data_IF_825248282091
#
_entry.id   IF_825248282091
#
_cell.length_a   1.000
_cell.length_b   1.000
_cell.length_c   1.000
_cell.angle_alpha   90.00
_cell.angle_beta   90.00
_cell.angle_gamma   90.00
#
_symmetry.space_group_name_H-M   'P 1'
#
loop_
_entity.id
_entity.type
_entity.pdbx_description
1 polymer ?
#
# COMPACT_ATOMS: atom_id res chain seq x y z
N UNK A 1 -3.28 -14.47 2.04
CA UNK A 1 -2.29 -13.12 1.73
C UNK A 1 -1.80 -12.66 2.27
N UNK A 2 -1.23 -11.54 2.19
CA UNK A 2 0.09 -10.95 2.93
C UNK A 2 -0.71 -9.37 3.17
N UNK A 3 -0.94 -8.84 4.33
CA UNK A 3 -0.84 -7.53 4.32
C UNK A 3 -0.07 -6.70 4.51
N UNK A 4 0.36 -5.23 3.76
CA UNK A 4 1.56 -4.29 4.09
C UNK A 4 0.92 -2.77 4.56
N UNK A 5 0.94 -2.38 5.49
CA UNK A 5 0.27 -1.14 5.74
C UNK A 5 1.32 -0.21 6.13
N UNK A 6 1.53 0.83 5.41
CA UNK A 6 2.07 1.88 5.74
C UNK A 6 1.64 2.88 7.26
N UNK A 7 2.68 3.32 7.87
CA UNK A 7 2.23 3.30 9.34
C UNK A 7 3.15 4.77 9.35
N UNK A 8 3.26 5.31 8.68
CA UNK A 8 4.23 6.97 8.82
C UNK A 8 3.33 8.46 9.31
N UNK A 9 3.48 8.77 8.93
CA UNK A 9 2.68 10.23 10.46
C UNK A 9 1.39 11.02 9.39
N UNK A 10 2.02 10.47 7.79
CA UNK A 10 0.31 10.92 7.26
C UNK A 10 -0.50 9.98 7.26
N UNK A 11 -0.70 8.64 7.77
CA UNK A 11 -1.58 8.03 8.02
C UNK A 11 -2.19 8.28 9.36
N UNK A 12 -2.12 9.11 10.02
CA UNK A 12 -2.51 9.30 11.25
C UNK A 12 -4.23 9.67 11.04
N UNK A 13 -4.93 10.57 10.31
CA UNK A 13 -6.17 10.50 10.29
C UNK A 13 -7.19 8.92 9.65
N UNK A 14 -6.17 8.11 9.59
CA UNK A 14 -6.66 6.73 8.66
C UNK A 14 -6.54 5.79 10.32
N UNK A 15 -5.63 6.14 10.96
CA UNK A 15 -5.36 4.98 12.01
C UNK A 15 -6.42 4.24 12.68
N UNK A 16 -7.48 4.82 13.17
CA UNK A 16 -8.89 4.29 13.79
C UNK A 16 -9.36 3.05 12.08
N UNK A 17 -9.53 3.93 10.96
CA UNK A 17 -9.86 2.67 10.05
C UNK A 17 -8.93 1.68 9.65
N UNK A 18 -7.83 1.63 9.75
CA UNK A 18 -6.88 0.69 9.49
C UNK A 18 -7.18 -0.29 10.79
N UNK A 19 -6.92 0.24 11.93
CA UNK A 19 -7.39 -0.65 13.43
C UNK A 19 -8.42 -1.15 12.58
N UNK A 20 -9.64 -0.80 12.47
CA UNK A 20 -10.95 -1.39 12.49
C UNK A 20 -10.90 -2.21 11.42
N UNK A 21 -9.99 -2.33 10.28
CA UNK A 21 -10.07 -3.24 9.46
C UNK A 21 -8.87 -4.45 9.29
N UNK A 22 -8.25 -4.28 10.55
CA UNK A 22 -7.06 -4.92 11.23
C UNK A 22 -8.02 -6.10 12.06
N UNK A 23 -8.78 -5.66 13.20
CA UNK A 23 -9.90 -6.48 13.65
C UNK A 23 -11.08 -7.07 13.31
N UNK A 24 -11.53 -6.74 11.69
CA UNK A 24 -12.50 -7.20 10.79
C UNK A 24 -11.64 -8.41 10.14
N UNK A 25 -10.24 -7.69 9.57
CA UNK A 25 -9.76 -9.10 8.89
C UNK A 25 -9.44 -10.31 9.50
N UNK A 26 -9.30 -10.04 11.16
CA UNK A 26 -9.01 -11.55 12.00
C UNK A 26 -10.53 -12.27 11.95
N UNK A 27 -11.72 -11.68 12.77
CA UNK A 27 -12.94 -11.71 12.61
C UNK A 27 -13.10 -12.60 11.50
N UNK A 28 -13.05 -11.95 10.35
CA UNK A 28 -14.07 -12.48 9.07
C UNK A 28 -12.95 -13.21 8.07
N UNK A 29 -11.54 -12.91 7.91
CA UNK A 29 -10.93 -13.63 6.73
C UNK A 29 -10.02 -14.58 7.27
N UNK A 30 -9.69 -14.48 8.22
CA UNK A 30 -8.48 -15.38 8.37
C UNK A 30 -7.33 -15.94 7.30
N UNK A 31 -7.66 -14.80 6.55
CA UNK A 31 -6.56 -15.10 5.18
C UNK A 31 -5.70 -14.58 5.28
N UNK A 32 -5.31 -13.48 6.33
CA UNK A 32 -4.26 -12.89 6.33
C UNK A 32 -2.91 -13.72 7.46
N UNK A 33 -2.10 -14.44 5.98
CA UNK A 33 -1.11 -15.01 6.88
C UNK A 33 0.19 -14.59 7.38
N UNK A 34 0.30 -13.34 7.06
CA UNK A 34 1.19 -12.52 7.18
C UNK A 34 1.06 -11.04 6.97
N UNK A 35 1.63 -10.06 8.07
CA UNK A 35 1.19 -8.52 8.34
C UNK A 35 2.90 -8.06 8.16
N UNK A 36 2.82 -6.85 8.00
CA UNK A 36 4.31 -6.13 7.35
C UNK A 36 3.38 -4.55 7.70
N UNK A 37 4.58 -3.84 8.07
CA UNK A 37 4.09 -2.25 8.78
C UNK A 37 5.43 -1.74 8.41
N UNK A 38 5.28 -0.73 7.48
CA UNK A 38 6.47 0.30 7.13
C UNK A 38 6.63 1.52 7.86
N UNK A 39 7.90 2.26 8.13
CA UNK A 39 7.53 3.67 8.07
C UNK A 39 8.49 4.39 7.80
N UNK A 40 8.99 4.35 6.75
CA UNK A 40 10.21 4.59 5.56
C UNK A 40 11.45 5.20 6.46
N UNK A 41 12.26 3.67 7.10
CA UNK A 41 13.12 3.76 7.45
C UNK A 41 14.10 4.19 9.31
N UNK A 42 12.90 3.92 9.66
CA UNK A 42 13.50 3.93 11.11
C UNK A 42 13.74 5.11 11.27
N UNK A 43 13.21 6.38 11.51
CA UNK A 43 13.47 7.94 11.37
C UNK A 43 15.19 8.14 10.47
N UNK A 44 15.67 7.20 9.92
CA UNK A 44 16.64 7.38 9.09
C UNK A 44 16.89 8.31 8.03
N UNK A 45 17.96 9.41 8.59
CA UNK A 45 17.82 10.51 7.87
C UNK A 45 17.95 10.58 5.80
N UNK A 46 16.80 11.43 5.26
CA UNK A 46 16.62 11.13 4.16
C UNK A 46 17.84 10.87 3.45
N UNK A 47 18.95 11.72 3.39
CA UNK A 47 20.15 11.38 2.62
C UNK A 47 20.72 10.05 2.47
N UNK A 48 20.34 9.25 3.33
CA UNK A 48 20.30 8.06 3.62
C UNK A 48 19.63 6.73 3.41
N UNK A 49 18.24 7.45 2.75
CA UNK A 49 17.07 5.84 2.34
C UNK A 49 17.25 6.10 1.11
N UNK A 50 18.32 4.68 1.09
CA UNK A 50 18.39 4.54 -0.33
C UNK A 50 17.42 3.32 -1.20
N UNK A 51 17.37 3.50 -2.27
CA UNK A 51 15.96 2.74 -2.99
C UNK A 51 16.51 1.03 -2.73
N UNK A 52 15.98 0.53 -2.18
CA UNK A 52 16.53 -1.70 -2.00
C UNK A 52 16.58 -1.40 -0.16
N UNK A 53 17.10 -0.48 0.20
CA UNK A 53 17.68 -0.62 1.56
C UNK A 53 16.95 0.69 2.51
N UNK A 54 16.12 1.16 2.40
CA UNK A 54 15.69 2.43 3.33
C UNK A 54 15.24 1.38 4.62
N UNK A 55 14.99 0.16 4.94
CA UNK A 55 14.86 -0.24 6.01
C UNK A 55 13.41 0.20 7.01
N UNK A 56 12.96 0.14 7.96
CA UNK A 56 11.66 0.21 8.90
C UNK A 56 11.00 -0.68 8.66
N UNK A 57 10.83 -1.43 8.11
CA UNK A 57 10.14 -2.88 7.92
C UNK A 57 9.39 -3.80 8.93
N UNK A 58 8.95 -3.63 9.19
CA UNK A 58 8.42 -4.59 10.18
C UNK A 58 6.95 -5.78 10.30
N UNK A 59 7.63 -7.03 10.74
CA UNK A 59 6.87 -7.90 9.92
C UNK A 59 6.06 -8.86 10.64
N UNK A 60 4.86 -9.58 10.74
CA UNK A 60 4.47 -10.84 11.48
C UNK A 60 3.93 -11.49 11.20
N UNK A 61 3.90 -13.45 11.48
CA UNK A 61 3.15 -13.95 11.11
C UNK A 61 2.06 -14.57 12.51
N UNK A 62 1.23 -13.98 12.71
CA UNK A 62 0.41 -14.47 13.73
C UNK A 62 -1.03 -14.64 13.79
N UNK A 63 -1.80 -15.13 14.22
CA UNK A 63 -3.28 -15.41 14.81
C UNK A 63 -3.94 -14.40 15.78
N UNK A 64 -2.88 -13.92 16.24
CA UNK A 64 -3.21 -12.67 17.78
C UNK A 64 -3.23 -11.19 16.77
N UNK A 65 -4.32 -10.75 17.27
CA UNK A 65 -4.30 -9.57 17.22
C UNK A 65 -3.68 -8.63 17.79
N UNK A 66 -3.52 -8.55 19.30
CA UNK A 66 -2.38 -8.09 20.17
C UNK A 66 -1.33 -8.24 19.21
N UNK A 67 -0.73 -8.78 19.30
CA UNK A 67 0.88 -9.41 18.33
C UNK A 67 0.89 -8.36 17.62
N UNK A 68 -0.31 -8.31 16.38
CA UNK A 68 -0.08 -7.83 15.22
C UNK A 68 -0.22 -6.26 15.87
N UNK A 69 -1.55 -5.93 16.51
CA UNK A 69 -0.84 -4.26 16.75
C UNK A 69 0.77 -3.77 17.52
N UNK A 70 0.66 -5.03 18.61
CA UNK A 70 2.06 -4.47 19.03
C UNK A 70 3.45 -4.02 18.26
N UNK A 71 3.14 -4.92 16.62
CA UNK A 71 4.20 -4.47 16.01
C UNK A 71 4.08 -3.51 15.36
N UNK A 72 2.93 -3.38 14.94
CA UNK A 72 2.50 -1.82 14.44
C UNK A 72 2.91 -0.69 15.07
N UNK A 73 2.73 -0.69 16.01
CA UNK A 73 3.00 0.27 17.08
C UNK A 73 4.88 0.18 17.35
N UNK A 74 5.34 -0.90 17.19
CA UNK A 74 6.81 -0.91 17.53
C UNK A 74 7.16 0.11 15.86
N UNK A 75 6.73 -0.20 14.81
CA UNK A 75 7.08 0.07 13.40
C UNK A 75 6.56 2.03 13.72
N UNK A 76 5.34 2.33 14.13
CA UNK A 76 4.86 3.72 14.10
C UNK A 76 5.77 4.33 15.53
N UNK A 77 6.60 3.84 16.30
CA UNK A 77 7.38 4.31 17.01
C UNK A 77 8.59 4.73 16.68
N UNK A 78 8.99 4.03 15.91
CA UNK A 78 10.38 4.26 15.31
C UNK A 78 10.72 4.78 13.91
N UNK A 79 9.69 5.02 13.18
CA UNK A 79 9.89 6.17 12.42
C UNK A 79 8.06 6.70 11.79
N UNK A 80 8.34 7.69 11.16
CA UNK A 80 7.19 8.24 10.85
C UNK A 80 7.06 9.04 9.14
N UNK A 81 7.79 8.56 8.47
CA UNK A 81 8.10 8.87 6.77
C UNK A 81 9.30 9.91 6.99
N UNK A 82 9.37 11.22 7.01
CA UNK A 82 10.38 12.37 6.71
C UNK A 82 9.85 13.10 5.79
N UNK A 83 10.66 12.71 4.97
CA UNK A 83 10.98 13.56 3.12
C UNK A 83 9.79 14.04 2.41
N UNK A 84 8.78 12.57 2.69
CA UNK A 84 7.19 12.83 2.54
C UNK A 84 7.62 11.32 1.45
N UNK A 85 8.46 11.14 0.24
CA UNK A 85 8.66 9.53 -0.64
C UNK A 85 9.27 8.71 0.34
N UNK A 86 7.88 7.49 0.11
CA UNK A 86 8.68 6.61 1.26
C UNK A 86 8.67 5.17 0.36
N UNK A 87 8.85 3.97 1.13
CA UNK A 87 9.61 3.21 0.71
C UNK A 87 8.11 1.36 0.88
N UNK A 88 7.13 1.78 0.13
CA UNK A 88 6.16 1.26 -0.27
C UNK A 88 6.62 -0.33 -0.74
N UNK A 89 7.13 -0.49 -1.77
CA UNK A 89 7.56 -1.40 -3.00
C UNK A 89 8.97 -2.18 -2.09
N UNK A 90 9.55 -1.78 -1.44
CA UNK A 90 10.50 -2.40 -0.52
C UNK A 90 9.72 -3.27 0.46
N UNK A 91 8.73 -2.71 1.54
CA UNK A 91 7.93 -3.63 2.11
C UNK A 91 6.74 -4.13 1.36
N UNK A 92 5.94 -4.12 0.27
CA UNK A 92 5.77 -5.79 -0.98
C UNK A 92 6.39 -6.62 -1.11
N UNK A 93 7.69 -6.25 -1.33
CA UNK A 93 8.93 -7.53 -1.60
C UNK A 93 9.10 -8.14 -0.35
N UNK A 94 9.19 -7.70 0.98
CA UNK A 94 9.40 -7.90 2.27
C UNK A 94 8.38 -8.99 2.45
N UNK A 95 7.23 -8.62 2.51
CA UNK A 95 6.17 -9.54 2.34
C UNK A 95 5.71 -10.55 1.72
N UNK A 96 5.97 -10.44 0.63
CA UNK A 96 5.84 -11.24 -0.56
C UNK A 96 7.02 -12.59 0.10
N UNK A 97 8.82 -12.19 0.33
CA UNK A 97 9.45 -12.99 1.02
C UNK A 97 9.14 -13.77 2.10
N UNK A 98 8.26 -13.41 2.72
CA UNK A 98 8.34 -13.82 4.12
C UNK A 98 6.95 -14.57 3.82
N UNK A 99 5.56 -14.92 2.75
CA UNK A 99 4.56 -15.27 2.69
C UNK A 99 4.81 -15.73 1.15
N UNK A 100 5.75 -17.11 1.17
CA UNK A 100 5.80 -17.69 -0.47
C UNK A 100 4.31 -18.63 -0.66
N UNK A 101 3.55 -18.82 0.31
CA UNK A 101 2.15 -19.45 0.00
C UNK A 101 1.17 -18.58 0.09
N UNK A 102 1.77 -17.33 0.26
CA UNK A 102 0.21 -16.05 -0.57
C UNK A 102 0.36 -15.66 -1.40
N UNK A 103 -0.87 -16.15 -2.19
CA UNK A 103 -1.11 -15.46 -3.91
C UNK A 103 -1.61 -14.11 -3.96
N UNK A 104 -2.04 -13.29 -3.00
CA UNK A 104 -2.53 -11.72 -3.24
C UNK A 104 -1.96 -11.07 -2.54
N UNK A 105 -1.43 -9.89 -2.08
CA UNK A 105 -1.32 -8.88 -1.44
C UNK A 105 -1.95 -7.82 -1.13
N UNK A 106 -2.26 -6.94 0.02
CA UNK A 106 -2.88 -6.20 -0.42
C UNK A 106 -2.03 -5.18 0.25
N UNK A 107 -1.94 -3.71 0.10
CA UNK A 107 -1.50 -2.90 0.69
C UNK A 107 -2.58 -1.83 1.10
N UNK A 108 -1.97 -1.20 2.04
CA UNK A 108 -2.94 -0.22 3.17
C UNK A 108 -2.25 1.29 3.10
N UNK A 109 -2.45 2.23 2.40
CA UNK A 109 -1.89 3.53 2.34
C UNK A 109 -2.71 4.83 2.21
N UNK A 110 -2.33 6.12 2.80
CA UNK A 110 -3.65 6.98 2.31
C UNK A 110 -3.10 7.59 1.06
N UNK A 111 -3.63 8.58 0.59
CA UNK A 111 -3.46 8.96 -1.02
C UNK A 111 -2.47 10.16 -1.08
N UNK A 112 -2.16 10.39 -0.21
CA UNK A 112 -0.56 11.39 -0.53
C UNK A 112 0.23 10.98 -0.63
N UNK A 113 0.27 9.69 -0.76
CA UNK A 113 1.68 8.91 -1.00
C UNK A 113 2.50 8.89 -2.21
N UNK A 114 3.90 9.20 -2.07
CA UNK A 114 4.58 9.31 -2.89
C UNK A 114 5.82 8.38 -2.81
N UNK A 115 5.93 7.22 -3.58
CA UNK A 115 6.46 5.67 -3.16
C UNK A 115 7.83 5.98 -4.00
N UNK A 116 8.58 6.03 -3.29
CA UNK A 116 10.22 6.60 -3.81
C UNK A 116 10.88 5.44 -4.61
N UNK A 117 10.52 4.54 -4.53
CA UNK A 117 10.72 2.77 -5.15
C UNK A 117 10.17 2.22 -5.81
N UNK A 118 9.13 3.20 -6.63
CA UNK A 118 8.38 2.55 -7.68
C UNK A 118 9.03 1.82 -8.93
N UNK A 119 10.41 1.87 -9.04
CA UNK A 119 11.44 1.32 -10.03
C UNK A 119 11.75 -0.28 -9.36
N UNK A 120 11.18 -0.60 -8.35
CA UNK A 120 11.12 -1.48 -7.90
C UNK A 120 9.62 -2.53 -8.34
N UNK A 121 8.59 -1.73 -8.76
CA UNK A 121 7.44 -2.16 -9.06
C UNK A 121 7.46 -3.29 -9.72
N UNK A 122 8.38 -3.81 -10.54
CA UNK A 122 8.54 -4.94 -11.86
C UNK A 122 8.83 -6.09 -11.11
N UNK A 123 9.47 -5.94 -9.66
CA UNK A 123 9.40 -7.20 -9.02
C UNK A 123 8.80 -7.47 -8.22
N UNK A 124 7.28 -6.83 -7.86
CA UNK A 124 6.16 -7.42 -7.15
C UNK A 124 5.36 -8.41 -7.97
N UNK A 125 5.55 -9.46 -7.41
CA UNK A 125 4.99 -10.58 -8.33
C UNK A 125 3.18 -11.12 -7.81
N UNK A 126 2.66 -10.49 -6.68
CA UNK A 126 1.69 -10.70 -6.18
C UNK A 126 0.41 -9.74 -6.78
N UNK A 127 -0.77 -10.13 -7.19
CA UNK A 127 -1.48 -8.78 -7.59
C UNK A 127 -1.47 -8.23 -6.17
N UNK A 128 -1.73 -6.88 -6.43
CA UNK A 128 -2.14 -5.75 -5.14
C UNK A 128 -3.18 -5.32 -4.99
N UNK A 129 -4.11 -5.36 -4.06
CA UNK A 129 -5.00 -5.28 -3.95
C UNK A 129 -4.89 -3.58 -3.02
N UNK A 130 -5.18 -2.51 -3.42
CA UNK A 130 -4.85 -1.49 -2.79
C UNK A 130 -6.55 -1.42 -1.99
N UNK A 131 -5.84 -0.49 -0.82
CA UNK A 131 -6.65 0.57 0.08
C UNK A 131 -6.82 1.15 0.38
N UNK A 132 -7.21 2.23 -0.29
CA UNK A 132 -7.14 4.15 0.54
C UNK A 132 -8.00 4.54 1.34
N UNK A 133 -7.39 6.00 1.89
CA UNK A 133 -7.92 6.36 2.67
C UNK A 133 -7.56 7.36 2.46
N UNK A 134 -8.38 8.51 3.26
CA UNK A 134 -7.84 10.22 2.74
C UNK A 134 -8.23 10.58 1.40
N UNK A 135 -9.43 10.18 0.58
CA UNK A 135 -9.60 10.53 -0.39
C UNK A 135 -9.93 11.86 -0.57
N UNK A 136 -11.31 12.04 0.20
CA UNK A 136 -11.44 13.64 0.71
C UNK A 136 -12.16 13.79 -0.93
N UNK A 137 -12.20 15.23 -1.66
CA UNK A 137 -12.31 15.36 -2.66
C UNK A 137 -11.51 15.56 -4.12
N UNK A 138 -10.40 15.01 -3.33
CA UNK A 138 -9.20 14.74 -4.26
C UNK A 138 -9.20 13.23 -5.07
N UNK A 139 -8.62 13.58 -6.22
CA UNK A 139 -8.51 12.05 -7.04
C UNK A 139 -7.10 10.60 -6.53
N UNK A 140 -8.11 9.58 -6.56
CA UNK A 140 -6.89 8.67 -6.04
C UNK A 140 -5.38 8.56 -6.69
N UNK A 141 -4.78 8.87 -6.05
CA UNK A 141 -3.23 9.08 -6.21
C UNK A 141 -3.03 7.93 -7.81
N UNK A 142 -2.15 8.25 -8.29
CA UNK A 142 -1.38 7.54 -9.38
C UNK A 142 -0.84 6.85 -9.63
N UNK A 143 -0.20 6.75 -8.46
CA UNK A 143 0.74 5.45 -8.33
C UNK A 143 0.19 4.45 -7.43
N UNK A 144 -0.73 4.51 -6.78
CA UNK A 144 -1.91 4.09 -6.27
C UNK A 144 -2.70 3.21 -7.17
N UNK A 145 -2.79 3.96 -8.24
CA UNK A 145 -3.24 2.91 -9.81
C UNK A 145 -2.45 2.04 -10.25
N UNK A 146 -0.93 3.13 -10.38
CA UNK A 146 -0.18 1.99 -11.10
C UNK A 146 0.37 1.43 -10.62
N UNK A 147 0.17 1.06 -9.21
CA UNK A 147 0.48 -0.39 -8.05
C UNK A 147 -0.25 -1.48 -8.73
N UNK A 148 -1.90 -0.93 -8.49
CA UNK A 148 -2.85 -2.03 -8.50
C UNK A 148 -2.56 -2.28 -10.35
N UNK A 149 -2.52 -1.96 -10.79
CA UNK A 149 -2.65 -1.63 -12.37
C UNK A 149 -1.45 -3.19 -13.17
N UNK A 150 -0.17 -2.90 -12.80
CA UNK A 150 0.56 -3.19 -13.05
C UNK A 150 1.19 -4.71 -12.74
N UNK A 151 0.34 -4.71 -11.46
CA UNK A 151 0.25 -6.21 -10.65
C UNK A 151 -0.64 -6.99 -11.25
N UNK A 152 -1.93 -6.44 -11.63
CA UNK A 152 -3.09 -7.39 -12.06
C UNK A 152 -4.05 -7.07 -10.65
N UNK A 153 -3.83 -6.53 -10.21
CA UNK A 153 -4.38 -6.00 -8.68
C UNK A 153 -5.80 -4.99 -8.93
N UNK A 154 -6.40 -4.41 -7.70
CA UNK A 154 -7.78 -3.81 -7.65
C UNK A 154 -6.95 -2.62 -6.64
N UNK A 155 -8.27 -1.25 -6.83
CA UNK A 155 -8.04 -0.35 -5.90
C UNK A 155 -9.41 -0.38 -5.44
N UNK A 156 -9.48 -0.73 -4.22
CA UNK A 156 -10.61 0.01 -2.96
C UNK A 156 -10.66 1.41 -1.95
N UNK A 157 -12.01 2.18 -2.11
CA UNK A 157 -12.25 3.18 -1.41
C UNK A 157 -13.23 3.26 -0.69
N UNK A 158 -13.31 3.95 0.59
CA UNK A 158 -14.74 3.62 0.87
C UNK A 158 -16.00 3.66 0.49
N UNK A 159 -15.88 4.27 -0.73
CA UNK A 159 -17.21 4.46 -1.92
C UNK A 159 -17.12 3.82 -2.86
N UNK A 160 -16.04 3.03 -3.53
CA UNK A 160 -16.00 2.12 -4.68
C UNK A 160 -14.86 1.16 -4.80
N UNK A 161 -14.97 0.62 -5.16
CA UNK A 161 -14.31 -0.55 -5.59
C UNK A 161 -13.94 -0.65 -6.87
N UNK A 162 -12.63 -0.82 -7.40
CA UNK A 162 -11.98 -0.35 -8.84
C UNK A 162 -11.05 -1.28 -9.21
N UNK A 163 -12.23 -2.33 -10.46
CA UNK A 163 -11.76 -3.60 -10.72
C UNK A 163 -11.41 -3.53 -11.93
N UNK A 164 -10.38 -4.95 -12.69
CA UNK A 164 -10.43 -4.88 -14.09
C UNK A 164 -9.66 -3.71 -14.60
N UNK A 165 -8.31 -3.25 -14.05
CA UNK A 165 -7.90 -1.75 -14.43
C UNK A 165 -6.62 -2.28 -15.29
N UNK A 166 -5.93 -3.46 -15.77
CA UNK A 166 -5.43 -3.81 -16.12
C UNK A 166 -6.38 -4.58 -17.96
N UNK A 167 -7.60 -4.53 -17.78
CA UNK A 167 -8.06 -4.96 -19.14
C UNK A 167 -8.25 -3.57 -19.88
N UNK A 168 -8.19 -1.85 -19.61
CA UNK A 168 -8.39 -1.05 -20.10
C UNK A 168 -6.97 -1.26 -21.27
N UNK A 169 -7.42 -0.40 -22.61
CA UNK A 169 -6.88 -0.12 -23.82
C UNK A 169 -5.60 1.04 -23.70
N UNK A 170 -5.22 1.39 -24.11
CA UNK A 170 -3.77 2.17 -24.60
C UNK A 170 -5.06 3.11 -24.99
N UNK A 171 -4.71 4.75 -24.36
CA UNK A 171 -5.66 5.66 -24.33
C UNK A 171 -7.02 5.52 -23.71
N UNK A 172 -7.51 4.57 -23.43
CA UNK A 172 -8.79 4.60 -22.89
C UNK A 172 -8.94 5.00 -21.36
N UNK A 173 -9.98 5.30 -21.25
CA UNK A 173 -10.31 6.01 -19.75
C UNK A 173 -11.10 5.51 -18.94
N UNK A 174 -10.97 5.87 -17.74
CA UNK A 174 -11.53 5.35 -16.42
C UNK A 174 -11.91 6.21 -15.78
N UNK A 175 -13.23 6.12 -14.88
CA UNK A 175 -13.41 7.14 -14.28
C UNK A 175 -13.62 7.12 -12.47
N UNK A 176 -13.12 7.61 -11.81
CA UNK A 176 -12.70 6.96 -10.58
C UNK A 176 -12.64 8.34 -9.40
N UNK A 177 -14.11 8.17 -8.64
CA UNK A 177 -14.94 9.11 -8.31
C UNK A 177 -15.39 10.34 -9.05
N UNK A 178 -14.85 11.30 -9.04
CA UNK A 178 -15.36 12.28 -10.00
C UNK A 178 -13.92 12.62 -11.20
N UNK A 179 -12.84 11.99 -10.87
CA UNK A 179 -12.09 11.98 -11.71
C UNK A 179 -11.65 11.19 -12.97
N UNK A 180 -11.13 11.98 -14.35
CA UNK A 180 -10.99 10.80 -15.17
C UNK A 180 -9.19 10.88 -15.41
N UNK A 181 -9.18 9.38 -15.86
CA UNK A 181 -7.58 9.10 -15.99
C UNK A 181 -7.81 8.28 -17.33
N UNK A 182 -6.98 8.25 -17.89
CA UNK A 182 -6.26 8.05 -19.30
C UNK A 182 -5.13 6.81 -18.85
N UNK A 183 -5.21 5.51 -19.93
CA UNK A 183 -4.12 4.57 -19.71
C UNK A 183 -2.93 5.00 -20.93
N UNK A 184 -1.81 5.18 -20.12
CA UNK A 184 -0.49 5.60 -21.23
C UNK A 184 -0.11 4.00 -21.10
N UNK A 185 1.29 3.91 -21.78
CA UNK A 185 2.55 3.37 -21.65
C UNK A 185 3.05 3.28 -20.27
N UNK A 186 2.74 4.42 -19.44
CA UNK A 186 3.52 4.58 -18.43
C UNK A 186 2.60 3.54 -16.83
N UNK A 187 1.48 3.86 -17.47
CA UNK A 187 0.18 3.38 -16.48
C UNK A 187 -0.51 4.87 -16.49
N UNK A 188 -1.47 5.11 -15.50
CA UNK A 188 -2.36 6.05 -15.66
C UNK A 188 -1.97 7.52 -15.54
N UNK A 189 -2.47 8.21 -15.83
CA UNK A 189 -2.59 9.92 -15.65
C UNK A 189 -3.77 10.14 -15.31
N UNK A 190 -3.98 11.33 -14.74
CA UNK A 190 -5.35 11.92 -14.09
C UNK A 190 -5.19 13.29 -15.34
N UNK A 191 -6.37 13.43 -16.06
CA UNK A 191 -6.50 14.42 -17.17
C UNK A 191 -7.68 15.28 -17.12
N UNK A 192 -8.51 14.83 -16.06
CA UNK A 192 -9.68 15.96 -15.44
C UNK A 192 -10.14 15.62 -13.86
#
# INVERSE_FOLDING_TARGET
MVAVVDVTGSMQPCAAAVYKWLKLSYDKLNLIKYYVFFNDGDNKADALKVIGSTGGIYGTATTNLNTTLAVMQAAMKNGNGGDGPENDIEAMLYGIKQCPTCTNLIHIADNQVTPRDMVLLSNVTLPVKVITCQLGSSSVNANLINIATRTGGSIHTLEQDIVNLSGIPLNGTIIIGRNTYRRTVNGYTQIA
#
